data_IF_535426579992
#
_entry.id   IF_535426579992
#
_cell.length_a   1.000
_cell.length_b   1.000
_cell.length_c   1.000
_cell.angle_alpha   90.00
_cell.angle_beta   90.00
_cell.angle_gamma   90.00
#
_symmetry.space_group_name_H-M   'P 1'
#
loop_
_entity.id
_entity.type
_entity.pdbx_description
1 polymer ?
#
# COMPACT_ATOMS: atom_id res chain seq x y z
N UNK A 1 -22.98 -2.84 2.11
CA UNK A 1 -22.77 -4.29 1.89
C UNK A 1 -21.57 -4.05 2.01
N UNK A 2 -20.67 -4.72 2.64
CA UNK A 2 -19.42 -5.26 2.10
C UNK A 2 -19.14 -6.30 1.73
N UNK A 3 -18.63 -5.87 0.53
CA UNK A 3 -18.55 -6.69 -1.06
C UNK A 3 -17.05 -7.79 -0.37
N UNK A 4 -17.01 -8.75 -0.27
CA UNK A 4 -16.29 -9.56 -0.24
C UNK A 4 -14.97 -9.45 -1.29
N UNK A 5 -13.72 -8.90 -1.29
CA UNK A 5 -13.12 -8.60 -2.69
C UNK A 5 -13.49 -9.85 -3.04
N UNK A 6 -13.37 -9.93 -4.48
CA UNK A 6 -12.72 -11.57 -5.37
C UNK A 6 -11.26 -11.85 -5.15
N UNK A 7 -11.05 -12.96 -4.27
CA UNK A 7 -10.08 -13.36 -3.85
C UNK A 7 -8.69 -13.41 -5.13
N UNK A 8 -9.02 -13.17 -6.40
CA UNK A 8 -7.57 -12.80 -6.86
C UNK A 8 -7.53 -11.87 -7.20
N UNK A 9 -8.21 -10.51 -6.97
CA UNK A 9 -7.76 -9.38 -6.72
C UNK A 9 -7.31 -9.19 -5.58
N UNK A 10 -7.57 -9.84 -4.60
CA UNK A 10 -6.59 -9.19 -3.25
C UNK A 10 -5.77 -9.75 -3.22
N UNK A 11 -4.93 -10.90 -3.76
CA UNK A 11 -3.77 -11.47 -4.35
C UNK A 11 -2.86 -10.39 -4.57
N UNK A 12 -3.54 -9.64 -6.05
CA UNK A 12 -2.69 -8.24 -6.54
C UNK A 12 -2.82 -7.27 -6.03
N UNK A 13 -3.75 -7.15 -5.02
CA UNK A 13 -3.91 -5.74 -4.21
C UNK A 13 -2.73 -5.62 -3.28
N UNK A 14 -2.51 -7.05 -2.33
CA UNK A 14 -1.53 -7.32 -1.34
C UNK A 14 -0.01 -7.42 -1.85
N UNK A 15 0.01 -8.09 -3.50
CA UNK A 15 1.09 -7.59 -4.08
C UNK A 15 1.63 -6.28 -4.15
N UNK A 16 0.46 -5.63 -4.85
CA UNK A 16 1.24 -3.94 -4.90
C UNK A 16 1.69 -3.39 -3.17
N UNK A 17 0.43 -3.92 -2.23
CA UNK A 17 0.51 -3.48 -0.89
C UNK A 17 2.43 -3.24 -0.28
N UNK A 18 2.43 -5.00 -0.56
CA UNK A 18 3.77 -5.18 -0.23
C UNK A 18 5.12 -4.18 -0.75
N UNK A 19 4.72 -4.32 -2.24
CA UNK A 19 5.53 -3.46 -2.77
C UNK A 19 5.85 -2.17 -2.57
N UNK A 20 4.49 -1.32 -2.06
CA UNK A 20 4.43 -0.05 -1.53
C UNK A 20 5.13 0.20 -0.07
N UNK A 21 4.98 -0.98 0.58
CA UNK A 21 5.96 -0.62 2.07
C UNK A 21 7.22 -0.87 1.72
N UNK A 22 8.16 -1.51 0.58
CA UNK A 22 9.54 -1.37 0.36
C UNK A 22 9.43 -0.11 -0.22
N UNK A 23 8.98 0.50 -1.26
CA UNK A 23 9.08 1.77 -1.89
C UNK A 23 8.98 2.91 -0.85
N UNK A 24 8.12 3.03 0.14
CA UNK A 24 8.43 3.73 1.47
C UNK A 24 9.50 3.83 2.19
N UNK A 25 9.76 2.56 2.24
CA UNK A 25 11.30 2.22 3.17
C UNK A 25 12.64 2.96 2.40
N UNK A 26 12.66 2.48 0.93
CA UNK A 26 13.53 2.87 0.22
C UNK A 26 13.76 4.10 -0.24
N UNK A 27 12.37 4.90 -0.60
CA UNK A 27 12.00 6.25 -1.79
C UNK A 27 11.41 6.61 -0.88
N UNK A 28 10.95 6.74 0.08
CA UNK A 28 9.99 7.40 1.07
C UNK A 28 8.43 8.06 0.83
N UNK A 29 7.61 8.45 1.47
CA UNK A 29 6.06 8.64 1.14
C UNK A 29 5.81 9.17 0.06
N UNK A 30 6.16 10.03 -0.55
CA UNK A 30 5.87 10.63 -2.07
C UNK A 30 6.26 9.59 -2.87
N UNK A 31 7.26 8.90 -3.08
CA UNK A 31 7.36 8.13 -4.25
C UNK A 31 6.01 6.55 -4.15
N UNK A 32 6.10 6.18 -2.82
CA UNK A 32 5.41 5.23 -2.48
C UNK A 32 3.93 5.60 -3.06
N UNK A 33 3.59 6.97 -2.11
CA UNK A 33 1.84 6.92 -2.53
C UNK A 33 2.13 7.38 -4.26
N UNK A 34 2.47 7.73 -5.16
CA UNK A 34 2.30 7.93 -6.83
C UNK A 34 2.60 6.15 -6.89
N UNK A 35 3.64 5.45 -6.16
CA UNK A 35 3.35 3.97 -6.65
C UNK A 35 2.04 3.51 -6.92
N UNK A 36 1.17 3.59 -5.74
CA UNK A 36 0.12 2.75 -4.85
C UNK A 36 -1.04 3.25 -5.87
N UNK A 37 -0.85 4.55 -6.03
CA UNK A 37 -1.77 5.37 -6.53
C UNK A 37 -2.31 4.98 -8.42
N UNK A 38 -0.99 4.86 -8.62
CA UNK A 38 -0.64 4.61 -10.35
C UNK A 38 -0.97 2.91 -10.53
N UNK A 39 -1.30 2.39 -9.07
CA UNK A 39 -1.47 0.72 -9.80
C UNK A 39 -2.99 0.58 -8.93
N UNK A 40 -3.87 1.94 -8.50
CA UNK A 40 -5.38 1.67 -8.71
C UNK A 40 -5.69 0.94 -7.12
N UNK A 41 -4.29 1.19 -6.41
CA UNK A 41 -4.63 0.83 -4.75
C UNK A 41 -5.61 1.13 -4.22
N UNK A 42 -6.86 1.08 -3.62
CA UNK A 42 -7.59 1.97 -3.06
C UNK A 42 -7.17 3.07 -2.00
N UNK A 43 -7.51 4.13 -1.75
CA UNK A 43 -6.81 5.17 -1.24
C UNK A 43 -7.06 4.95 0.06
N UNK A 44 -8.02 4.17 0.63
CA UNK A 44 -8.35 3.60 2.31
C UNK A 44 -7.15 2.76 2.45
N UNK A 45 -6.53 1.73 1.48
CA UNK A 45 -5.34 0.92 1.95
C UNK A 45 -4.25 1.79 1.93
N UNK A 46 -4.10 2.84 1.17
CA UNK A 46 -2.68 3.65 0.31
C UNK A 46 -2.51 4.57 1.98
N UNK A 47 -3.67 5.13 2.80
CA UNK A 47 -3.52 5.79 3.73
C UNK A 47 -3.35 4.62 4.76
N UNK A 48 -2.94 3.33 5.22
CA UNK A 48 -3.47 2.45 6.17
C UNK A 48 -1.15 1.81 5.82
N UNK A 49 -0.89 2.12 4.67
CA UNK A 49 0.47 1.63 4.45
C UNK A 49 1.76 2.77 4.82
N UNK A 50 1.03 4.25 3.95
CA UNK A 50 1.80 5.32 4.49
C UNK A 50 1.69 5.40 6.30
N UNK A 51 0.89 5.61 7.17
CA UNK A 51 0.76 5.37 8.34
C UNK A 51 1.04 4.02 9.16
N UNK A 52 1.69 2.92 8.66
CA UNK A 52 1.85 1.87 8.90
C UNK A 52 2.96 1.77 10.27
N UNK A 53 3.12 1.49 11.51
CA UNK A 53 3.98 1.72 12.74
C UNK A 53 5.19 0.86 12.10
N UNK A 54 5.25 0.05 10.75
CA UNK A 54 6.56 -0.35 10.48
C UNK A 54 7.17 0.52 10.16
N UNK A 55 7.00 1.51 9.13
CA UNK A 55 7.86 2.56 8.90
C UNK A 55 8.38 3.34 10.02
N UNK A 56 7.63 3.82 11.39
CA UNK A 56 8.08 4.64 12.48
C UNK A 56 8.95 4.06 13.25
N UNK A 57 9.22 2.83 13.36
CA UNK A 57 10.15 1.96 14.08
C UNK A 57 11.77 1.96 13.72
N UNK A 58 12.19 3.01 12.72
CA UNK A 58 13.50 2.54 11.89
C UNK A 58 14.27 3.81 12.35
N UNK A 59 13.25 4.92 12.61
CA UNK A 59 13.98 6.21 13.29
C UNK A 59 13.09 6.74 14.23
#
# INVERSE_FOLDING_TARGET
MHKQPLRRRDVMTRFMVDLGIHYLEVLGQTKAMHFLRRHHVPETVITRVLHSPAYRRRY
#
